data_IF_554273362043
#
_entry.id   IF_554273362043
#
_cell.length_a   1.000
_cell.length_b   1.000
_cell.length_c   1.000
_cell.angle_alpha   90.00
_cell.angle_beta   90.00
_cell.angle_gamma   90.00
#
_symmetry.space_group_name_H-M   'P 1'
#
loop_
_entity.id
_entity.type
_entity.pdbx_description
1 polymer ?
#
# COMPACT_ATOMS: atom_id res chain seq x y z
N UNK A 1 -19.00 -20.16 -3.61
CA UNK A 1 -17.92 -20.21 -3.12
C UNK A 1 -17.34 -19.03 -2.35
N UNK A 2 -16.79 -18.91 -1.01
CA UNK A 2 -16.96 -17.43 -0.33
C UNK A 2 -15.86 -17.10 -0.44
N UNK A 3 -16.12 -15.93 -1.23
CA UNK A 3 -14.94 -14.91 -1.46
C UNK A 3 -13.94 -14.57 -0.49
N UNK A 4 -12.57 -14.79 -1.25
CA UNK A 4 -11.83 -14.76 0.61
C UNK A 4 -11.47 -13.07 0.77
N UNK A 5 -11.62 -12.54 1.83
CA UNK A 5 -11.28 -11.20 2.40
C UNK A 5 -9.65 -11.37 2.65
N UNK A 6 -8.81 -11.00 1.78
CA UNK A 6 -7.16 -11.02 2.19
C UNK A 6 -6.90 -9.87 3.16
N UNK A 7 -7.62 -8.17 3.27
CA UNK A 7 -7.07 -7.65 4.35
C UNK A 7 -7.25 -8.52 5.74
N UNK A 8 -8.83 -9.55 5.67
CA UNK A 8 -9.33 -9.83 7.10
C UNK A 8 -8.40 -10.83 7.33
N UNK A 9 -7.68 -11.93 6.59
CA UNK A 9 -6.59 -12.90 6.35
C UNK A 9 -5.09 -12.38 6.87
N UNK A 10 -4.61 -10.90 6.06
CA UNK A 10 -3.52 -10.61 6.81
C UNK A 10 -3.66 -9.93 8.22
N UNK A 11 -4.50 -9.04 8.22
CA UNK A 11 -4.93 -8.57 9.55
C UNK A 11 -4.90 -9.75 10.81
N UNK A 12 -5.39 -11.34 10.88
CA UNK A 12 -5.32 -11.99 11.47
C UNK A 12 -3.69 -12.25 11.75
N UNK A 13 -3.61 -12.64 10.48
CA UNK A 13 -1.72 -13.02 10.37
C UNK A 13 -1.03 -12.09 11.45
N UNK A 14 -0.73 -11.05 11.28
CA UNK A 14 -0.30 -9.61 11.76
C UNK A 14 -0.41 -10.29 13.62
N UNK A 15 -1.95 -10.02 14.50
CA UNK A 15 -2.48 -10.16 15.14
C UNK A 15 -1.74 -11.82 15.56
N UNK A 16 -1.80 -12.85 15.15
CA UNK A 16 -1.36 -14.11 15.60
C UNK A 16 0.32 -14.35 15.46
N UNK A 17 1.09 -12.47 15.23
CA UNK A 17 1.99 -12.99 15.36
C UNK A 17 2.83 -11.74 16.24
N UNK A 18 2.05 -11.08 17.02
CA UNK A 18 2.35 -9.80 18.04
C UNK A 18 2.87 -8.78 17.01
N UNK A 19 2.71 -8.84 15.97
CA UNK A 19 2.99 -7.38 14.95
C UNK A 19 2.09 -6.25 15.17
N UNK A 20 1.18 -6.41 16.04
CA UNK A 20 0.32 -5.05 16.16
C UNK A 20 0.66 -4.79 17.59
N UNK A 21 0.83 -5.34 18.08
CA UNK A 21 1.49 -4.51 19.69
C UNK A 21 2.70 -4.68 19.78
N UNK A 22 3.45 -5.49 18.99
CA UNK A 22 5.08 -5.69 19.57
C UNK A 22 5.81 -4.82 18.40
N UNK A 23 4.98 -4.08 18.22
CA UNK A 23 5.83 -3.33 16.31
C UNK A 23 5.16 -1.75 16.64
N UNK A 24 5.82 -1.09 15.79
CA UNK A 24 5.26 0.81 15.98
C UNK A 24 5.15 1.01 14.41
N UNK A 25 4.57 1.89 14.36
CA UNK A 25 4.33 2.53 13.06
C UNK A 25 5.66 3.21 11.94
N UNK A 26 6.47 3.51 13.24
CA UNK A 26 8.12 3.83 12.46
C UNK A 26 8.59 2.61 12.06
N UNK A 27 8.36 1.20 13.18
CA UNK A 27 9.23 -0.28 12.41
C UNK A 27 8.48 -0.56 10.65
N UNK A 28 7.48 -0.33 10.91
CA UNK A 28 6.62 -0.67 9.72
C UNK A 28 6.86 0.02 8.61
N UNK A 29 6.52 1.15 8.73
CA UNK A 29 7.19 2.32 7.66
C UNK A 29 8.82 1.68 7.15
N UNK A 30 9.81 1.90 8.20
CA UNK A 30 10.76 1.31 7.89
C UNK A 30 10.63 -0.06 6.99
N UNK A 31 10.04 -1.19 7.15
CA UNK A 31 9.92 -2.03 6.30
C UNK A 31 8.89 -1.99 5.02
N UNK A 32 8.37 -1.02 4.71
CA UNK A 32 7.70 -0.33 4.09
C UNK A 32 8.43 0.25 2.60
N UNK A 33 9.82 0.85 3.32
CA UNK A 33 10.93 1.36 2.51
C UNK A 33 11.87 -0.24 2.00
N UNK A 34 11.42 -1.05 2.91
CA UNK A 34 12.45 -1.94 2.16
C UNK A 34 11.44 -2.70 1.14
N UNK A 35 10.37 -3.13 1.14
CA UNK A 35 9.70 -3.52 0.10
C UNK A 35 9.94 -2.87 -0.96
N UNK A 36 9.95 -1.30 -0.90
CA UNK A 36 10.03 -0.56 -2.29
C UNK A 36 10.83 -0.46 -2.91
N UNK A 37 12.29 -0.63 -2.15
CA UNK A 37 13.46 -1.38 -2.73
C UNK A 37 13.72 -2.45 -3.49
N UNK A 38 12.74 -3.35 -2.85
CA UNK A 38 12.54 -4.73 -3.54
C UNK A 38 11.91 -4.91 -4.91
N UNK A 39 10.57 -4.05 -4.79
CA UNK A 39 10.12 -3.52 -6.10
C UNK A 39 10.84 -2.83 -6.88
N UNK A 40 11.72 -1.91 -6.96
CA UNK A 40 12.85 -1.02 -7.51
C UNK A 40 13.78 -2.12 -8.43
N UNK A 41 14.26 -3.20 -7.59
CA UNK A 41 14.61 -3.72 -7.83
C UNK A 41 14.69 -5.14 -9.57
N UNK A 42 13.09 -5.34 -8.46
CA UNK A 42 12.22 -6.17 -9.55
C UNK A 42 11.71 -5.57 -10.74
N UNK A 43 11.51 -4.47 -10.88
CA UNK A 43 11.15 -3.44 -12.23
C UNK A 43 12.37 -3.46 -13.17
N UNK A 44 13.38 -2.74 -12.13
CA UNK A 44 14.59 -2.59 -13.01
C UNK A 44 15.01 -3.59 -13.91
N UNK A 45 14.97 -4.43 -13.17
CA UNK A 45 15.48 -6.18 -13.73
C UNK A 45 14.49 -7.17 -14.70
N UNK A 46 13.44 -6.66 -14.94
CA UNK A 46 12.30 -7.18 -15.74
C UNK A 46 11.65 -8.00 -14.94
N UNK A 47 11.54 -8.33 -13.80
CA UNK A 47 11.11 -9.64 -12.92
C UNK A 47 9.47 -9.37 -12.53
N UNK A 48 9.04 -10.80 -12.34
CA UNK A 48 7.81 -10.59 -11.82
C UNK A 48 7.22 -9.87 -10.10
N UNK A 49 6.59 -8.77 -10.29
CA UNK A 49 6.52 -7.77 -9.15
C UNK A 49 5.56 -8.29 -8.60
N UNK A 50 4.63 -9.03 -8.44
CA UNK A 50 3.17 -9.34 -7.50
C UNK A 50 3.72 -9.69 -6.18
N UNK A 51 5.00 -9.83 -5.89
CA UNK A 51 5.28 -10.62 -4.79
C UNK A 51 5.30 -9.39 -3.94
N UNK A 52 6.54 -8.52 -4.77
CA UNK A 52 7.19 -7.04 -3.63
C UNK A 52 5.60 -6.37 -3.50
N UNK A 53 5.07 -6.02 -4.57
CA UNK A 53 3.33 -5.21 -4.29
C UNK A 53 2.45 -5.81 -3.47
N UNK A 54 2.59 -7.30 -3.24
CA UNK A 54 1.83 -7.55 -2.17
C UNK A 54 2.37 -7.35 -0.60
N UNK A 55 3.59 -7.51 -0.45
CA UNK A 55 4.44 -7.35 0.49
C UNK A 55 4.34 -5.73 1.03
N UNK A 56 4.45 -4.91 0.00
CA UNK A 56 4.23 -3.34 0.48
C UNK A 56 1.99 -3.41 1.03
N UNK A 57 1.54 -4.17 0.46
CA UNK A 57 -0.06 -4.08 1.06
C UNK A 57 0.19 -5.30 2.43
N UNK A 58 1.07 -5.88 2.42
CA UNK A 58 1.09 -6.73 3.64
C UNK A 58 1.15 -5.96 5.11
N UNK A 59 2.37 -5.06 5.15
CA UNK A 59 2.45 -3.58 5.37
C UNK A 59 1.95 -2.39 5.60
N UNK A 60 1.00 -1.97 4.75
CA UNK A 60 0.55 -0.88 5.02
C UNK A 60 -0.88 -1.39 5.75
N UNK A 61 -1.50 -2.90 5.73
CA UNK A 61 -2.19 -3.36 6.38
C UNK A 61 -1.86 -3.29 7.96
N UNK A 62 -0.78 -3.89 8.06
CA UNK A 62 -0.27 -3.82 9.42
C UNK A 62 -0.65 -2.08 9.92
N UNK A 63 0.23 -1.40 9.17
CA UNK A 63 -0.21 -0.19 9.79
C UNK A 63 -1.82 0.54 9.85
N UNK A 64 -2.47 0.00 8.85
CA UNK A 64 -3.90 0.16 8.94
C UNK A 64 -4.51 -0.61 10.14
N UNK A 65 -4.64 -1.56 10.49
CA UNK A 65 -4.56 -1.94 11.70
C UNK A 65 -4.23 -1.85 13.29
N UNK A 66 -3.51 -1.33 12.91
CA UNK A 66 -2.35 -0.24 14.53
C UNK A 66 -3.23 1.01 14.68
N UNK A 67 -4.12 1.67 13.75
CA UNK A 67 -4.33 2.72 13.40
C UNK A 67 -5.74 2.92 13.56
N UNK A 68 -6.70 1.42 13.33
CA UNK A 68 -8.18 1.51 13.49
C UNK A 68 -8.95 1.33 12.18
N UNK A 69 -7.71 1.64 10.95
CA UNK A 69 -8.06 1.78 9.52
C UNK A 69 -8.42 0.58 8.76
N UNK A 70 -9.36 0.95 7.59
CA UNK A 70 -9.65 -0.34 6.81
C UNK A 70 -9.17 0.34 5.12
N UNK A 71 -8.90 -0.58 4.56
CA UNK A 71 -8.23 -0.59 2.97
C UNK A 71 -9.29 0.63 2.68
N UNK A 72 -10.80 0.33 2.67
CA UNK A 72 -11.83 1.13 2.48
C UNK A 72 -11.87 2.58 2.29
N UNK A 73 -11.91 2.90 3.88
CA UNK A 73 -11.42 3.86 4.67
C UNK A 73 -10.06 4.77 3.73
N UNK A 74 -8.98 4.30 3.67
CA UNK A 74 -7.72 4.73 3.19
C UNK A 74 -8.12 5.47 1.42
N UNK A 75 -8.82 4.24 0.83
CA UNK A 75 -8.85 3.94 -0.90
C UNK A 75 -9.80 5.13 -1.03
N UNK A 76 -11.14 4.97 0.20
CA UNK A 76 -11.69 6.35 -0.30
C UNK A 76 -11.59 7.66 -0.10
N UNK A 77 -10.85 7.76 0.97
CA UNK A 77 -10.38 8.97 1.26
C UNK A 77 -9.29 9.49 -0.07
N UNK A 78 -8.39 8.80 -0.87
CA UNK A 78 -7.37 9.02 -1.31
C UNK A 78 -8.41 9.30 -2.97
N UNK A 79 -9.42 8.09 -3.06
CA UNK A 79 -10.05 8.61 -4.61
C UNK A 79 -11.23 10.23 -4.26
N UNK A 80 -11.70 10.19 -3.25
CA UNK A 80 -12.40 11.84 -3.22
C UNK A 80 -11.19 12.80 -3.61
N UNK A 81 -9.48 12.37 -3.72
CA UNK A 81 -8.88 13.62 -3.69
C UNK A 81 -8.11 13.44 -5.38
N UNK A 82 -8.90 12.78 -6.06
CA UNK A 82 -8.37 12.80 -7.48
C UNK A 82 -9.40 12.58 -8.01
N UNK A 83 -10.64 11.89 -7.77
CA UNK A 83 -11.69 11.87 -8.74
C UNK A 83 -12.07 13.00 -9.42
N UNK A 84 -12.11 13.76 -9.50
CA UNK A 84 -12.33 15.31 -10.14
C UNK A 84 -11.27 15.77 -10.64
N UNK A 85 -9.72 15.52 -10.53
CA UNK A 85 -8.72 16.12 -11.43
C UNK A 85 -8.68 16.11 -12.76
N UNK A 86 -8.15 17.36 -13.29
CA UNK A 86 -7.88 17.69 -14.33
C UNK A 86 -6.47 17.41 -14.88
N UNK A 87 -6.50 17.13 -16.17
CA UNK A 87 -4.64 17.35 -16.60
C UNK A 87 -4.21 16.27 -18.01
N UNK A 88 -2.82 16.48 -18.03
CA UNK A 88 -2.46 15.44 -19.09
C UNK A 88 -1.00 14.98 -18.57
N UNK A 89 -0.89 13.54 -19.25
CA UNK A 89 0.25 13.16 -19.16
C UNK A 89 1.26 13.74 -20.19
N UNK A 90 2.35 13.94 -19.44
CA UNK A 90 3.53 14.29 -20.54
C UNK A 90 4.84 14.03 -19.90
N UNK A 91 5.85 13.12 -20.79
CA UNK A 91 6.68 12.27 -20.42
C UNK A 91 6.50 11.56 -19.48
N UNK A 92 5.50 10.62 -19.25
CA UNK A 92 5.35 10.08 -18.32
C UNK A 92 4.57 10.18 -16.93
N UNK A 93 4.69 11.90 -17.00
CA UNK A 93 4.40 12.23 -15.29
C UNK A 93 2.48 12.77 -15.73
N UNK A 94 1.87 12.68 -14.76
CA UNK A 94 0.63 13.60 -14.59
C UNK A 94 0.95 14.70 -14.67
N UNK A 95 0.30 16.25 -15.25
CA UNK A 95 0.81 17.36 -14.70
C UNK A 95 -0.92 17.90 -14.92
N UNK A 96 -1.31 18.51 -13.43
CA UNK A 96 -2.59 19.04 -13.38
C UNK A 96 -3.08 20.43 -14.39
N UNK A 97 -4.39 20.79 -15.01
CA UNK A 97 -4.62 21.98 -15.23
C UNK A 97 -4.36 22.75 -14.29
N UNK A 98 -3.64 23.58 -14.26
CA UNK A 98 -3.05 25.57 -13.84
C UNK A 98 -1.96 24.91 -12.71
N UNK A 99 -0.62 23.59 -13.11
CA UNK A 99 0.48 23.68 -12.66
C UNK A 99 1.10 24.00 -13.67
N UNK A 100 0.67 24.86 -14.79
CA UNK A 100 1.45 25.29 -16.15
C UNK A 100 2.86 26.03 -15.69
#
# INVERSE_FOLDING_TARGET
MTNKNYEDLISQWHKDRNLIEGSTDKDQYLKLIQEAGELSDNICKGKDIKDDIGDMMVVLINIMVRNNLTINQCLAKAYEDIKDRKGKMIDGVFVKDGDT
#
